data_IF_579741631761
#
_entry.id   IF_579741631761
#
_cell.length_a   1.000
_cell.length_b   1.000
_cell.length_c   1.000
_cell.angle_alpha   90.00
_cell.angle_beta   90.00
_cell.angle_gamma   90.00
#
_symmetry.space_group_name_H-M   'P 1'
#
loop_
_entity.id
_entity.type
_entity.pdbx_description
1 polymer ?
#
# COMPACT_ATOMS: atom_id res chain seq x y z
N UNK A 1 26.19 -10.91 16.85
CA UNK A 1 25.56 -10.58 15.86
C UNK A 1 24.45 -10.98 15.56
N UNK A 2 23.30 -10.22 15.94
CA UNK A 2 21.61 -10.40 15.56
C UNK A 2 21.30 -9.86 14.00
N UNK A 3 20.93 -10.83 12.80
CA UNK A 3 20.04 -10.55 12.02
C UNK A 3 19.34 -11.50 12.14
N UNK A 4 18.09 -10.45 13.14
CA UNK A 4 16.77 -11.22 13.33
C UNK A 4 16.16 -10.57 13.50
N UNK A 5 14.76 -10.25 12.57
CA UNK A 5 13.31 -9.59 12.36
C UNK A 5 13.80 -8.77 11.13
N UNK A 6 13.48 -8.95 9.90
CA UNK A 6 13.14 -8.08 8.85
C UNK A 6 11.92 -8.53 7.67
N UNK A 7 12.39 -10.48 7.85
CA UNK A 7 11.11 -11.17 6.80
C UNK A 7 9.91 -10.87 7.68
N UNK A 8 9.50 -10.83 8.91
CA UNK A 8 8.18 -11.34 9.03
C UNK A 8 7.58 -10.30 8.76
N UNK A 9 7.41 -8.84 8.95
CA UNK A 9 7.08 -7.48 8.60
C UNK A 9 6.80 -7.38 7.31
N UNK A 10 7.82 -7.74 6.41
CA UNK A 10 7.84 -7.66 4.80
C UNK A 10 7.00 -8.72 4.57
N UNK A 11 6.90 -10.00 5.00
CA UNK A 11 5.66 -10.40 4.48
C UNK A 11 4.05 -10.25 4.40
N UNK A 12 3.95 -9.68 6.01
CA UNK A 12 2.79 -9.04 5.60
C UNK A 12 2.78 -7.87 5.31
N UNK A 13 3.49 -6.96 4.81
CA UNK A 13 3.32 -5.59 3.65
C UNK A 13 3.02 -6.22 2.46
N UNK A 14 3.44 -7.25 1.87
CA UNK A 14 3.83 -7.81 0.75
C UNK A 14 2.13 -8.50 0.73
N UNK A 15 1.65 -9.25 1.59
CA UNK A 15 0.42 -10.17 1.59
C UNK A 15 -0.70 -8.61 1.55
N UNK A 16 -0.82 -8.32 2.23
CA UNK A 16 -1.93 -6.31 2.03
C UNK A 16 -1.48 -6.06 0.63
N UNK A 17 -0.21 -5.97 -0.09
CA UNK A 17 -0.49 -5.17 -1.15
C UNK A 17 -0.90 -6.36 -2.24
N UNK A 18 -0.54 -7.59 -2.20
CA UNK A 18 -1.52 -8.36 -2.79
C UNK A 18 -3.05 -8.36 -2.67
N UNK A 19 -3.45 -8.48 -1.58
CA UNK A 19 -5.01 -8.33 -1.40
C UNK A 19 -5.25 -7.30 -1.99
N UNK A 20 -4.75 -5.85 -1.88
CA UNK A 20 -5.25 -4.59 -2.45
C UNK A 20 -4.95 -4.35 -3.90
N UNK A 21 -4.30 -4.75 -4.26
CA UNK A 21 -3.70 -5.15 -5.66
C UNK A 21 -4.78 -5.79 -6.52
N UNK A 22 -5.63 -6.78 -5.75
CA UNK A 22 -6.47 -8.10 -6.65
C UNK A 22 -8.09 -7.01 -5.45
N UNK A 23 -8.23 -6.54 -4.51
CA UNK A 23 -9.18 -5.56 -4.76
C UNK A 23 -9.48 -4.63 -5.24
N UNK A 24 -8.71 -4.02 -5.80
CA UNK A 24 -8.79 -2.68 -7.08
C UNK A 24 -8.17 -2.93 -8.09
N UNK A 25 -8.43 -4.24 -8.65
CA UNK A 25 -7.23 -4.38 -10.29
C UNK A 25 -6.50 -3.75 -10.26
N UNK A 26 -5.39 -3.59 -9.41
CA UNK A 26 -4.05 -2.93 -9.98
C UNK A 26 -2.87 -3.28 -9.72
N UNK A 27 -1.97 -2.98 -10.43
CA UNK A 27 -0.45 -3.43 -10.45
C UNK A 27 0.25 -3.35 -9.02
N UNK A 28 0.41 -4.10 -8.93
CA UNK A 28 1.69 -4.46 -7.92
C UNK A 28 3.20 -3.63 -8.49
N UNK A 29 3.94 -2.64 -7.36
CA UNK A 29 5.20 -2.53 -8.27
C UNK A 29 6.36 -3.18 -7.10
N UNK A 30 7.44 -3.68 -8.00
CA UNK A 30 8.43 -4.79 -6.94
C UNK A 30 9.35 -3.69 -6.56
N UNK A 31 9.18 -2.52 -7.01
CA UNK A 31 10.68 -1.58 -6.64
C UNK A 31 10.10 0.04 -5.87
N UNK A 32 9.67 -0.79 -5.14
CA UNK A 32 9.31 0.07 -3.21
C UNK A 32 9.93 1.00 -2.75
N UNK A 33 10.99 1.21 -3.65
CA UNK A 33 11.72 2.67 -2.97
C UNK A 33 11.59 3.95 -4.20
N UNK A 34 11.40 3.25 -5.07
CA UNK A 34 11.00 4.36 -6.45
C UNK A 34 9.75 4.85 -6.94
N UNK A 35 8.64 3.89 -6.03
CA UNK A 35 7.45 4.00 -7.11
C UNK A 35 6.30 3.77 -5.55
N UNK A 36 5.04 4.02 -6.17
CA UNK A 36 4.49 3.59 -4.77
C UNK A 36 4.30 2.20 -4.94
N UNK A 37 3.29 1.92 -4.17
CA UNK A 37 3.24 0.07 -3.60
C UNK A 37 2.11 -0.47 -4.50
N UNK A 38 1.23 0.34 -5.19
CA UNK A 38 0.62 -0.15 -6.04
C UNK A 38 -0.09 1.38 -7.31
N UNK A 39 -0.40 0.78 -8.52
CA UNK A 39 -0.73 1.47 -9.52
C UNK A 39 -1.63 0.79 -10.35
N UNK A 40 -2.26 2.40 -11.21
CA UNK A 40 -3.23 1.31 -12.04
C UNK A 40 -2.65 0.52 -13.04
N UNK A 41 -3.15 -0.81 -13.84
CA UNK A 41 -3.13 -1.44 -14.56
C UNK A 41 -3.28 -0.70 -16.17
N UNK A 42 -2.59 -0.39 -17.02
CA UNK A 42 -2.82 -0.07 -18.15
C UNK A 42 -3.17 -0.82 -18.91
N UNK A 43 -3.22 -1.73 -18.67
CA UNK A 43 -4.14 -3.17 -19.73
C UNK A 43 -5.06 -3.23 -19.44
N UNK A 44 -5.45 -2.66 -18.12
CA UNK A 44 -7.11 -3.03 -17.78
C UNK A 44 -8.14 -1.94 -18.16
N UNK A 45 -7.39 -0.47 -17.70
CA UNK A 45 -7.54 0.90 -17.73
C UNK A 45 -8.99 1.20 -16.65
N UNK A 46 -8.71 0.22 -15.47
CA UNK A 46 -9.56 0.38 -14.16
C UNK A 46 -10.01 1.88 -13.88
N UNK A 47 -9.21 2.55 -13.70
CA UNK A 47 -8.81 4.22 -13.65
C UNK A 47 -8.79 5.17 -14.37
N UNK A 48 -9.47 6.43 -14.44
CA UNK A 48 -9.14 7.60 -15.15
C UNK A 48 -9.66 8.67 -14.05
N UNK A 49 -8.92 9.87 -13.98
CA UNK A 49 -6.88 9.47 -14.03
C UNK A 49 -6.78 8.24 -13.47
N UNK A 50 -5.21 7.97 -13.83
CA UNK A 50 -4.41 6.98 -13.25
C UNK A 50 -4.61 7.02 -11.56
N UNK A 51 -4.64 6.35 -10.88
CA UNK A 51 -4.86 6.11 -9.68
C UNK A 51 -3.16 5.15 -8.82
N UNK A 52 -2.51 5.75 -8.12
CA UNK A 52 -1.52 5.21 -7.84
C UNK A 52 -2.07 4.94 -5.80
N UNK A 53 -1.17 4.26 -5.19
CA UNK A 53 -1.83 3.94 -4.12
C UNK A 53 -0.40 3.22 -3.10
N UNK A 54 0.26 4.42 -1.81
CA UNK A 54 0.82 3.86 -0.87
C UNK A 54 0.22 2.81 -0.02
N UNK A 55 0.57 1.58 -0.04
CA UNK A 55 -0.11 0.93 1.27
C UNK A 55 0.75 0.68 2.31
N UNK A 56 -0.16 0.74 3.58
CA UNK A 56 0.73 0.00 4.53
C UNK A 56 -0.91 -0.30 5.53
N UNK A 57 -0.18 -1.73 6.31
CA UNK A 57 -0.82 -2.67 6.90
C UNK A 57 0.08 -2.83 8.22
N UNK A 58 -0.71 -2.66 9.48
CA UNK A 58 -0.74 -3.34 11.16
C UNK A 58 -2.49 -3.16 11.83
N UNK A 59 -2.29 -3.61 12.87
CA UNK A 59 -2.76 -3.97 13.76
C UNK A 59 -3.64 -2.71 14.39
N UNK A 60 -2.69 -1.31 14.19
CA UNK A 60 -3.32 0.10 14.64
C UNK A 60 -2.67 0.99 13.67
N UNK A 61 -2.57 0.38 12.44
CA UNK A 61 -2.16 1.58 11.38
C UNK A 61 -0.93 1.06 10.82
N UNK A 62 -0.32 2.02 10.05
CA UNK A 62 0.83 1.77 8.76
C UNK A 62 1.73 2.74 9.55
N UNK A 63 3.55 2.69 9.19
CA UNK A 63 4.60 3.70 9.24
C UNK A 63 4.33 4.31 7.91
N UNK A 64 3.86 5.64 7.38
CA UNK A 64 4.16 6.22 6.51
C UNK A 64 5.50 7.48 6.81
N UNK A 65 6.11 7.46 6.06
CA UNK A 65 7.55 8.34 5.61
C UNK A 65 6.71 9.32 5.15
N UNK A 66 7.24 10.56 4.71
CA UNK A 66 7.06 12.00 4.62
C UNK A 66 7.08 11.79 2.60
N UNK A 67 8.15 11.49 2.31
CA UNK A 67 8.97 10.83 1.47
C UNK A 67 8.24 9.96 0.56
N UNK A 68 7.46 9.16 1.01
CA UNK A 68 6.89 8.18 0.30
C UNK A 68 5.41 8.75 -0.32
N UNK A 69 4.93 10.25 0.01
CA UNK A 69 3.80 10.81 -0.57
C UNK A 69 4.45 11.58 -2.09
N UNK A 70 5.52 11.07 -2.64
CA UNK A 70 6.07 11.89 -3.29
C UNK A 70 6.90 10.59 -4.48
N UNK A 71 6.97 10.60 -5.70
CA UNK A 71 7.82 9.96 -6.40
C UNK A 71 8.01 10.30 -7.69
N UNK A 72 9.61 10.55 -7.34
CA UNK A 72 10.06 11.19 -8.60
C UNK A 72 10.16 10.38 -10.24
N UNK A 73 9.79 10.98 -11.01
CA UNK A 73 10.24 10.22 -12.45
C UNK A 73 11.58 11.46 -13.64
N UNK A 74 12.30 10.19 -13.32
CA UNK A 74 13.91 10.83 -13.79
C UNK A 74 13.93 9.97 -15.43
N UNK A 75 13.17 9.11 -14.91
CA UNK A 75 13.34 8.32 -16.77
C UNK A 75 12.14 8.10 -17.35
N UNK A 76 12.37 8.07 -18.80
CA UNK A 76 11.08 8.08 -19.52
C UNK A 76 10.46 6.59 -19.34
N UNK A 77 11.21 5.56 -19.51
CA UNK A 77 10.39 4.58 -19.06
C UNK A 77 10.04 4.34 -17.37
N UNK A 78 10.02 5.01 -16.16
CA UNK A 78 9.73 5.31 -14.99
C UNK A 78 8.41 6.24 -15.45
N UNK A 79 8.29 7.33 -16.26
CA UNK A 79 7.38 8.14 -17.15
C UNK A 79 6.08 7.02 -17.67
N UNK A 80 6.37 6.26 -18.29
CA UNK A 80 5.70 5.23 -18.99
C UNK A 80 4.85 4.21 -18.20
N UNK A 81 5.91 3.78 -17.40
CA UNK A 81 5.42 2.72 -16.12
C UNK A 81 4.36 3.49 -15.70
N UNK A 82 4.84 4.64 -14.50
CA UNK A 82 3.53 5.18 -13.97
C UNK A 82 2.39 5.67 -14.59
N UNK A 83 2.73 6.07 -15.88
CA UNK A 83 1.12 7.17 -16.71
C UNK A 83 0.84 6.07 -17.75
N UNK A 84 1.45 5.56 -18.37
CA UNK A 84 1.25 4.29 -19.34
C UNK A 84 1.45 4.91 -20.73
N UNK A 85 1.57 6.14 -20.63
CA UNK A 85 1.88 6.75 -21.79
C UNK A 85 3.39 7.90 -22.25
N UNK A 86 3.79 8.08 -23.30
CA UNK A 86 5.06 8.84 -23.38
C UNK A 86 4.87 10.53 -22.88
N UNK A 87 5.96 11.16 -22.10
CA UNK A 87 5.83 12.35 -22.25
C UNK A 87 5.56 13.61 -23.06
N UNK A 88 4.71 14.18 -23.06
CA UNK A 88 4.64 15.25 -24.03
C UNK A 88 5.81 16.11 -24.67
N UNK A 89 6.79 16.46 -23.42
CA UNK A 89 7.66 16.85 -23.88
C UNK A 89 9.09 16.45 -23.27
N UNK A 90 9.81 16.02 -24.12
CA UNK A 90 11.29 15.49 -23.61
C UNK A 90 12.49 16.52 -23.40
N UNK A 91 12.28 17.73 -23.69
CA UNK A 91 12.93 18.66 -23.93
C UNK A 91 13.75 19.03 -22.38
N UNK A 92 12.62 19.10 -21.49
CA UNK A 92 13.02 19.77 -20.21
C UNK A 92 13.59 18.82 -19.67
N UNK A 93 13.84 17.74 -19.56
CA UNK A 93 14.43 16.50 -18.97
C UNK A 93 15.79 16.32 -19.08
N UNK A 94 16.55 16.74 -20.36
CA UNK A 94 17.81 16.94 -20.83
C UNK A 94 18.33 17.77 -19.87
N UNK A 95 18.36 19.32 -19.49
CA UNK A 95 18.38 20.23 -19.12
C UNK A 95 18.62 20.27 -16.78
N UNK A 96 18.31 18.78 -16.16
CA UNK A 96 18.38 18.86 -14.81
C UNK A 96 17.22 19.81 -14.40
N UNK A 97 16.11 20.14 -15.15
CA UNK A 97 15.20 20.76 -14.83
C UNK A 97 14.10 19.43 -14.43
N UNK A 98 14.11 19.35 -13.24
CA UNK A 98 12.84 17.74 -12.92
C UNK A 98 11.05 18.48 -13.13
N UNK A 99 11.18 18.12 -13.82
CA UNK A 99 9.99 18.41 -14.25
C UNK A 99 8.91 17.70 -13.01
N UNK A 100 7.71 17.91 -12.94
CA UNK A 100 6.72 17.26 -12.19
C UNK A 100 6.92 17.56 -10.41
N UNK A 101 7.35 18.86 -9.86
CA UNK A 101 6.94 19.14 -8.70
C UNK A 101 6.01 19.33 -7.91
N UNK A 102 5.39 20.09 -9.44
CA UNK A 102 4.12 20.92 -9.03
C UNK A 102 2.70 20.76 -8.86
N UNK A 103 2.61 19.30 -9.15
CA UNK A 103 1.22 18.69 -8.91
C UNK A 103 1.64 17.13 -9.01
N UNK A 104 1.35 16.74 -7.31
CA UNK A 104 1.42 15.24 -7.38
C UNK A 104 0.26 14.42 -8.24
N UNK A 105 0.75 13.93 -9.54
CA UNK A 105 -0.35 13.14 -9.75
C UNK A 105 -1.34 12.44 -8.67
N UNK A 106 -2.13 11.96 -8.93
CA UNK A 106 -3.46 11.04 -8.01
C UNK A 106 -2.85 9.51 -7.32
N UNK A 107 -1.82 10.43 -6.16
CA UNK A 107 -0.98 9.29 -5.07
C UNK A 107 -2.44 9.60 -3.53
N UNK A 108 -2.99 8.55 -3.63
CA UNK A 108 -3.21 7.71 -2.15
C UNK A 108 -2.88 7.10 -1.44
N UNK A 109 -3.00 7.08 -0.29
CA UNK A 109 -2.81 6.39 1.03
C UNK A 109 -3.46 5.57 1.30
N UNK A 110 -3.28 4.02 1.27
CA UNK A 110 -3.77 2.84 1.65
C UNK A 110 -3.70 2.50 3.47
N UNK A 111 -4.41 2.79 4.44
CA UNK A 111 -4.28 1.75 5.75
C UNK A 111 -5.23 0.95 5.88
N UNK A 112 -4.78 -0.49 6.14
CA UNK A 112 -5.17 -1.51 6.35
C UNK A 112 -5.34 -1.85 7.31
N UNK A 113 -6.61 -2.25 8.18
CA UNK A 113 -6.69 -2.72 9.75
C UNK A 113 -6.24 -4.35 9.64
N UNK A 114 -5.47 -4.68 10.29
CA UNK A 114 -5.03 -5.92 10.43
C UNK A 114 -6.24 -6.59 11.87
N UNK A 115 -7.24 -7.47 11.35
CA UNK A 115 -8.32 -7.83 11.84
C UNK A 115 -8.54 -9.51 12.60
N UNK A 116 -6.93 -10.12 12.48
CA UNK A 116 -6.15 -11.62 12.88
C UNK A 116 -5.69 -10.96 14.13
N UNK A 117 -5.61 -12.39 14.94
CA UNK A 117 -5.21 -12.68 16.22
C UNK A 117 -3.84 -13.41 16.07
N UNK A 118 -3.29 -13.02 14.81
CA UNK A 118 -1.92 -13.39 14.50
C UNK A 118 -0.76 -13.19 16.06
N UNK A 119 -0.56 -14.23 17.08
CA UNK A 119 0.69 -13.62 17.80
C UNK A 119 2.12 -13.58 16.94
N UNK A 120 2.87 -13.70 17.88
CA UNK A 120 4.08 -13.80 17.14
C UNK A 120 5.13 -15.51 16.78
N UNK A 121 4.05 -16.34 17.81
CA UNK A 121 4.16 -17.45 17.40
C UNK A 121 3.34 -17.98 15.78
N UNK A 122 2.56 -17.51 16.24
CA UNK A 122 1.82 -17.63 14.60
C UNK A 122 2.34 -17.17 13.49
N UNK A 123 3.24 -16.49 13.62
CA UNK A 123 3.80 -15.79 12.49
C UNK A 123 4.97 -16.44 12.11
N UNK A 124 5.64 -17.59 12.66
CA UNK A 124 6.67 -18.36 12.19
C UNK A 124 6.14 -19.97 11.88
N UNK A 125 4.84 -19.51 11.55
CA UNK A 125 4.52 -21.23 11.19
C UNK A 125 4.09 -20.64 9.75
N UNK A 126 4.47 -22.20 9.13
CA UNK A 126 4.10 -22.01 7.61
C UNK A 126 3.00 -21.75 6.65
N UNK A 127 2.11 -20.93 7.15
CA UNK A 127 1.13 -20.73 7.01
C UNK A 127 0.52 -19.22 7.34
N UNK A 128 0.88 -18.21 7.87
CA UNK A 128 0.58 -17.28 8.56
C UNK A 128 -0.13 -16.06 7.87
N UNK A 129 0.56 -16.36 6.30
CA UNK A 129 -0.17 -15.43 5.22
C UNK A 129 -1.27 -15.90 5.09
N UNK A 130 -1.50 -17.12 4.68
CA UNK A 130 -3.11 -17.69 4.21
C UNK A 130 -4.01 -17.39 5.84
N UNK A 131 -3.70 -17.59 7.03
CA UNK A 131 -4.37 -17.24 8.12
C UNK A 131 -4.78 -15.11 8.33
N UNK A 132 -4.19 -14.75 7.90
CA UNK A 132 -4.41 -13.25 7.79
C UNK A 132 -5.66 -12.59 7.46
N UNK A 133 -6.34 -12.07 8.63
CA UNK A 133 -7.75 -11.11 7.96
C UNK A 133 -7.54 -9.48 8.14
N UNK A 134 -7.89 -8.93 7.22
CA UNK A 134 -8.16 -7.70 6.91
C UNK A 134 -9.41 -6.71 7.10
N UNK A 135 -9.69 -6.24 8.31
CA UNK A 135 -10.48 -5.27 8.18
C UNK A 135 -10.27 -3.72 7.78
N UNK A 136 -11.18 -3.16 7.95
CA UNK A 136 -11.29 -1.91 7.36
C UNK A 136 -9.83 -1.35 6.70
N UNK A 137 -10.63 -0.75 5.30
CA UNK A 137 -9.35 -0.08 4.65
C UNK A 137 -10.08 1.98 4.59
N UNK A 138 -8.77 2.06 4.71
CA UNK A 138 -8.94 4.11 4.58
C UNK A 138 -8.15 4.01 3.66
N UNK A 139 -8.59 4.91 2.36
CA UNK A 139 -7.75 5.58 1.07
C UNK A 139 -8.06 7.26 1.63
N UNK A 140 -6.55 7.66 1.65
CA UNK A 140 -6.64 9.19 1.53
C UNK A 140 -5.85 9.78 0.74
N UNK A 141 -6.18 10.93 0.16
CA UNK A 141 -5.37 11.88 -0.76
C UNK A 141 -3.85 11.95 0.12
N UNK A 142 -3.15 12.22 -0.87
CA UNK A 142 -1.44 12.43 -0.24
C UNK A 142 -1.54 13.93 0.13
N UNK A 143 -2.00 15.04 -0.11
CA UNK A 143 -1.90 16.36 -0.08
C UNK A 143 -2.51 16.46 1.45
N UNK A 144 -3.70 15.55 1.77
CA UNK A 144 -4.07 15.57 3.32
C UNK A 144 -3.42 15.02 4.28
N UNK A 145 -2.55 13.85 3.64
CA UNK A 145 -1.35 13.49 4.72
C UNK A 145 -0.59 13.86 4.59
N UNK A 146 -0.20 14.44 3.44
CA UNK A 146 1.20 15.91 4.11
C UNK A 146 0.59 17.24 5.00
N UNK A 147 -0.70 17.53 4.85
CA UNK A 147 -0.68 18.60 5.65
C UNK A 147 -1.13 17.79 7.39
N UNK A 148 -1.25 16.57 7.39
CA UNK A 148 -0.78 15.69 8.30
C UNK A 148 0.53 15.94 8.95
N UNK A 149 1.43 15.53 8.41
CA UNK A 149 2.84 15.56 8.77
C UNK A 149 3.22 17.27 9.33
N UNK A 150 2.57 17.96 8.44
CA UNK A 150 3.15 19.37 8.76
C UNK A 150 2.53 19.81 10.24
N UNK A 151 1.17 19.53 10.20
CA UNK A 151 0.92 19.88 11.28
C UNK A 151 1.37 19.24 12.95
N UNK A 152 1.52 17.85 12.59
CA UNK A 152 2.43 16.94 13.36
C UNK A 152 3.54 17.41 13.99
N UNK A 153 4.42 17.76 12.49
CA UNK A 153 5.75 18.35 12.83
C UNK A 153 5.46 20.09 13.84
N UNK A 154 5.06 20.83 13.35
CA UNK A 154 4.75 22.44 14.15
C UNK A 154 4.23 21.49 15.96
N UNK A 155 3.55 20.90 15.98
CA UNK A 155 3.52 20.30 17.23
C UNK A 155 4.78 20.10 17.98
N UNK A 156 5.36 19.03 17.70
CA UNK A 156 6.31 18.01 18.27
C UNK A 156 7.93 18.53 17.91
N UNK A 157 7.63 19.68 17.00
CA UNK A 157 8.57 20.53 16.98
C UNK A 157 9.27 21.45 17.53
N UNK A 158 7.96 22.24 17.88
CA UNK A 158 7.35 23.73 18.01
C UNK A 158 7.46 24.85 16.89
N UNK A 159 7.75 24.12 15.84
CA UNK A 159 7.98 25.45 14.42
C UNK A 159 6.48 25.56 13.97
N UNK A 160 7.22 26.64 13.06
CA UNK A 160 6.20 27.21 12.03
C UNK A 160 5.82 26.60 11.25
N UNK A 161 4.38 26.76 10.79
CA UNK A 161 3.95 26.08 9.09
C UNK A 161 4.98 26.36 7.78
N UNK A 162 5.59 27.27 8.03
CA UNK A 162 6.32 28.06 6.95
C UNK A 162 7.51 26.81 7.05
N UNK A 163 8.28 26.63 8.17
CA UNK A 163 9.65 25.92 8.52
C UNK A 163 8.99 24.11 8.03
N UNK A 164 8.13 24.07 8.98
CA UNK A 164 7.43 22.71 8.54
C UNK A 164 7.72 22.26 6.96
N UNK A 165 7.14 22.68 6.43
CA UNK A 165 6.57 22.59 4.83
C UNK A 165 8.28 22.67 4.18
N UNK A 166 8.98 23.67 4.41
CA UNK A 166 10.42 23.68 3.80
C UNK A 166 11.38 22.67 4.15
N UNK A 167 11.19 21.98 5.89
CA UNK A 167 11.78 21.01 6.45
C UNK A 167 11.46 19.45 5.58
N UNK A 168 10.11 19.16 5.56
CA UNK A 168 9.16 18.17 4.42
C UNK A 168 9.91 18.29 3.00
N UNK A 169 9.65 19.15 2.57
CA UNK A 169 10.07 19.96 0.95
C UNK A 169 11.74 19.25 0.59
N UNK A 170 12.31 19.58 1.73
CA UNK A 170 13.87 19.75 1.66
C UNK A 170 13.88 18.10 1.73
N UNK A 171 13.53 17.01 2.78
CA UNK A 171 13.83 15.86 3.24
C UNK A 171 13.75 14.97 2.12
N UNK A 172 12.44 15.47 1.21
CA UNK A 172 11.56 14.73 0.30
C UNK A 172 12.84 14.84 -0.96
N UNK A 173 12.86 16.43 -1.23
CA UNK A 173 13.88 16.40 -2.46
C UNK A 173 15.28 15.63 -1.83
N UNK A 174 15.84 15.74 -0.55
CA UNK A 174 17.19 14.80 -0.26
C UNK A 174 16.82 12.90 -1.19
N UNK A 175 15.82 12.46 -0.80
CA UNK A 175 15.67 11.00 -1.21
C UNK A 175 15.86 11.12 -2.49
N UNK A 176 14.83 12.23 -2.98
CA UNK A 176 14.52 12.02 -4.62
C UNK A 176 15.62 12.10 -5.60
N UNK A 177 17.04 12.82 -5.27
CA UNK A 177 18.30 13.11 -5.61
C UNK A 177 18.93 12.41 -5.52
N UNK A 178 18.87 10.96 -4.24
CA UNK A 178 19.55 10.17 -3.88
C UNK A 178 20.78 11.16 -3.27
N UNK A 179 21.03 12.03 -1.97
CA UNK A 179 21.95 12.51 -1.58
C UNK A 179 21.57 12.47 -0.33
N UNK A 180 20.86 11.77 0.26
CA UNK A 180 20.96 10.56 1.68
C UNK A 180 21.19 9.56 1.63
N UNK A 181 22.07 8.94 2.23
CA UNK A 181 22.71 7.28 3.16
C UNK A 181 21.41 7.00 3.24
N UNK A 182 20.58 5.92 2.77
CA UNK A 182 19.53 5.20 3.74
C UNK A 182 20.10 4.67 4.98
N UNK A 183 20.78 4.87 5.57
CA UNK A 183 21.44 4.62 6.72
C UNK A 183 21.66 6.23 7.68
N UNK A 184 21.28 7.32 7.36
CA UNK A 184 20.84 8.52 8.00
C UNK A 184 19.49 8.78 7.93
N UNK A 185 18.38 8.08 6.82
CA UNK A 185 17.13 8.29 7.04
C UNK A 185 16.44 7.47 8.18
N UNK A 186 16.85 6.12 7.93
CA UNK A 186 16.31 5.32 8.84
C UNK A 186 16.62 5.19 10.28
N UNK A 187 17.71 5.82 10.56
CA UNK A 187 18.22 6.54 12.33
C UNK A 187 17.21 7.59 12.52
N UNK A 188 16.88 8.45 11.50
CA UNK A 188 16.43 9.52 12.03
C UNK A 188 14.94 9.37 11.91
N UNK A 189 14.26 8.05 12.40
CA UNK A 189 12.20 7.74 12.41
C UNK A 189 11.95 8.73 13.38
N UNK A 190 11.74 9.89 12.81
CA UNK A 190 10.85 10.64 14.02
C UNK A 190 9.26 10.31 14.19
N UNK A 191 9.02 10.44 15.11
CA UNK A 191 7.57 10.17 15.84
C UNK A 191 6.76 11.07 15.03
N UNK A 192 6.93 11.97 14.01
CA UNK A 192 5.97 12.66 13.24
C UNK A 192 4.97 11.84 12.53
N UNK A 193 5.90 10.59 11.89
CA UNK A 193 5.90 10.05 10.67
C UNK A 193 5.06 8.90 10.90
N UNK A 194 4.35 8.53 12.26
CA UNK A 194 3.64 7.11 12.58
C UNK A 194 1.89 8.06 11.99
N UNK A 195 1.21 7.28 11.25
CA UNK A 195 0.02 7.21 11.01
C UNK A 195 -1.10 6.40 11.79
N UNK A 196 -1.79 6.78 12.62
CA UNK A 196 -3.02 6.30 13.16
C UNK A 196 -3.98 5.97 12.89
N UNK A 197 -4.63 5.03 13.28
CA UNK A 197 -5.79 4.72 12.27
C UNK A 197 -6.46 5.87 12.30
N UNK A 198 -7.34 5.63 13.90
CA UNK A 198 -7.76 7.29 14.49
C UNK A 198 -7.83 8.35 13.83
N UNK A 199 -6.81 8.69 13.21
CA UNK A 199 -6.79 9.98 12.30
C UNK A 199 -7.17 9.80 10.63
N UNK A 200 -7.65 8.49 10.50
CA UNK A 200 -8.67 7.83 9.05
C UNK A 200 -9.82 8.13 9.50
N UNK A 201 -10.55 7.52 10.45
CA UNK A 201 -12.09 7.63 10.93
C UNK A 201 -11.73 8.96 11.58
N UNK A 202 -11.34 10.34 11.95
CA UNK A 202 -11.75 10.94 12.30
C UNK A 202 -11.53 12.20 10.91
N UNK A 203 -10.80 11.97 10.02
CA UNK A 203 -10.70 12.87 9.02
C UNK A 203 -12.09 12.21 7.90
N UNK A 204 -12.49 11.19 7.90
CA UNK A 204 -13.84 10.35 7.49
C UNK A 204 -15.07 11.05 7.95
N UNK A 205 -15.31 10.55 9.85
CA UNK A 205 -16.51 10.44 9.74
C UNK A 205 -17.14 11.61 10.89
N UNK A 206 -15.70 12.30 10.83
CA UNK A 206 -15.79 13.49 11.97
C UNK A 206 -16.39 13.20 13.65
N UNK A 207 -16.62 11.88 13.47
CA UNK A 207 -17.43 11.65 14.67
C UNK A 207 -16.35 11.09 15.80
N UNK A 208 -15.42 10.60 15.48
CA UNK A 208 -14.50 10.02 16.21
C UNK A 208 -15.04 9.22 17.76
N UNK A 209 -15.51 8.26 17.40
CA UNK A 209 -16.55 8.22 18.78
C UNK A 209 -15.15 7.60 19.98
N UNK A 210 -14.76 8.29 20.62
CA UNK A 210 -14.67 8.21 22.23
C UNK A 210 -13.31 6.91 22.34
N UNK A 211 -12.88 7.48 24.07
CA UNK A 211 -12.20 6.91 24.91
C UNK A 211 -10.45 6.95 24.34
N UNK A 212 -10.10 7.71 23.50
CA UNK A 212 -7.92 8.18 23.83
C UNK A 212 -8.14 9.22 23.28
N UNK A 213 -8.95 10.52 23.85
CA UNK A 213 -9.17 11.64 22.84
C UNK A 213 -8.19 12.64 23.96
N UNK A 214 -6.87 13.00 23.41
CA UNK A 214 -5.59 13.43 23.64
C UNK A 214 -5.84 15.08 23.27
N UNK A 215 -5.45 16.26 23.55
CA UNK A 215 -5.54 17.44 23.27
C UNK A 215 -4.32 17.15 22.02
N UNK A 216 -3.54 16.83 22.06
CA UNK A 216 -2.53 16.34 21.02
C UNK A 216 -3.07 16.23 20.01
N UNK A 217 -3.96 14.98 19.57
CA UNK A 217 -4.92 14.30 18.49
C UNK A 217 -5.71 15.55 18.08
N UNK A 218 -6.47 15.86 18.81
CA UNK A 218 -7.57 17.08 18.61
C UNK A 218 -6.82 18.30 17.64
N UNK A 219 -5.90 18.92 18.52
CA UNK A 219 -4.91 19.67 17.46
C UNK A 219 -4.28 19.42 16.36
N UNK A 220 -3.68 18.43 16.27
CA UNK A 220 -3.50 17.50 14.78
C UNK A 220 -4.38 18.24 13.73
N UNK A 221 -5.53 17.54 14.01
CA UNK A 221 -6.82 17.13 13.49
C UNK A 221 -7.26 19.21 12.68
N UNK A 222 -7.21 19.62 14.00
CA UNK A 222 -7.23 20.85 13.39
C UNK A 222 -6.10 21.56 13.01
N UNK A 223 -5.08 21.54 12.99
CA UNK A 223 -3.65 22.07 12.21
C UNK A 223 -4.12 21.33 10.67
N UNK A 224 -4.57 19.83 10.48
CA UNK A 224 -4.75 19.82 8.88
C UNK A 224 -6.43 20.78 8.00
N UNK A 225 -6.73 20.88 9.13
CA UNK A 225 -8.16 21.56 8.86
C UNK A 225 -7.93 23.04 8.64
N UNK A 226 -6.66 23.75 9.31
CA UNK A 226 -6.45 24.98 8.78
C UNK A 226 -5.15 25.26 7.84
N UNK A 227 -5.04 23.83 7.28
CA UNK A 227 -4.17 23.72 6.18
C UNK A 227 -5.06 23.47 4.92
N UNK A 228 -6.09 22.84 4.75
CA UNK A 228 -6.95 22.64 3.79
C UNK A 228 -8.07 22.93 4.32
N UNK A 229 -8.62 24.21 3.92
CA UNK A 229 -9.84 25.24 4.38
C UNK A 229 -11.05 24.41 3.88
N UNK A 230 -10.89 23.69 2.92
CA UNK A 230 -12.07 23.21 2.34
C UNK A 230 -12.20 22.13 2.26
N UNK A 231 -11.46 21.00 3.35
CA UNK A 231 -11.29 19.39 3.74
C UNK A 231 -12.77 19.06 3.75
N UNK A 232 -13.97 19.98 3.80
CA UNK A 232 -15.14 19.41 4.35
C UNK A 232 -15.93 19.49 2.74
N UNK A 233 -15.76 19.52 1.83
CA UNK A 233 -15.79 19.81 0.58
C UNK A 233 -15.14 18.44 -0.38
N UNK A 234 -14.38 18.05 0.11
CA UNK A 234 -13.83 16.35 -0.35
C UNK A 234 -14.63 15.32 -0.41
N UNK A 235 -15.15 14.54 -1.46
CA UNK A 235 -16.28 13.70 -1.10
C UNK A 235 -15.28 12.53 -0.60
N UNK A 236 -16.64 11.30 -0.15
CA UNK A 236 -16.57 10.91 0.81
C UNK A 236 -17.49 9.56 0.43
N UNK A 237 -16.67 8.21 0.55
CA UNK A 237 -17.66 7.35 0.14
C UNK A 237 -17.27 6.22 1.18
N UNK A 238 -17.99 5.29 1.23
CA UNK A 238 -17.65 3.81 2.26
C UNK A 238 -18.83 2.92 1.38
N UNK A 239 -17.46 2.08 0.84
CA UNK A 239 -18.17 1.07 -0.01
C UNK A 239 -18.01 -0.24 1.12
N UNK A 240 -19.13 -1.16 1.36
CA UNK A 240 -18.88 -2.52 1.18
C UNK A 240 -17.70 -3.35 0.98
N UNK A 241 -16.95 -3.75 1.70
CA UNK A 241 -15.46 -4.67 1.34
C UNK A 241 -16.08 -5.88 1.75
N UNK A 242 -14.96 -7.09 1.58
CA UNK A 242 -14.53 -8.67 1.31
C UNK A 242 -15.29 -8.81 2.77
N UNK A 243 -15.53 -9.96 3.01
CA UNK A 243 -15.75 -10.61 4.54
C UNK A 243 -16.43 -9.60 5.63
N UNK A 244 -16.79 -8.84 5.16
CA UNK A 244 -18.00 -7.58 6.09
C UNK A 244 -17.09 -6.63 6.39
N UNK A 245 -15.92 -6.40 5.53
CA UNK A 245 -15.23 -5.21 5.93
C UNK A 245 -15.88 -3.57 5.42
N UNK A 246 -15.40 -3.12 5.88
CA UNK A 246 -15.35 -1.50 5.07
C UNK A 246 -14.58 -0.71 4.17
N UNK A 247 -14.64 -0.33 3.13
CA UNK A 247 -13.32 1.17 2.82
C UNK A 247 -14.00 1.79 2.66
N UNK A 248 -13.30 2.95 3.44
CA UNK A 248 -13.64 4.51 3.68
C UNK A 248 -12.16 5.26 3.03
N UNK A 249 -13.04 5.99 1.39
CA UNK A 249 -12.45 6.84 1.10
C UNK A 249 -12.44 7.97 0.77
N UNK A 250 -11.43 9.31 1.08
CA UNK A 250 -11.60 10.58 0.88
C UNK A 250 -11.57 10.91 -0.58
N UNK A 251 -12.35 11.09 -1.40
CA UNK A 251 -11.77 11.41 -2.79
C UNK A 251 -11.14 13.25 -3.31
N UNK A 252 -10.40 13.41 -4.51
CA UNK A 252 -9.83 14.55 -4.74
C UNK A 252 -10.92 15.20 -4.79
N UNK A 253 -11.01 16.49 -4.53
CA UNK A 253 -12.48 17.62 -5.49
C UNK A 253 -12.82 17.88 -6.32
N UNK A 254 -11.53 17.44 -7.18
CA UNK A 254 -10.83 17.67 -8.63
C UNK A 254 -11.27 16.27 -9.39
N UNK A 255 -11.44 15.78 -8.86
CA UNK A 255 -11.51 14.07 -9.63
C UNK A 255 -12.72 12.95 -8.84
N UNK A 256 -13.94 13.83 -8.49
CA UNK A 256 -14.84 12.87 -7.83
C UNK A 256 -15.25 11.54 -8.15
N UNK A 257 -15.01 11.48 -9.54
CA UNK A 257 -15.76 10.19 -10.66
C UNK A 257 -14.48 9.13 -9.80
N UNK A 258 -13.60 9.60 -9.14
CA UNK A 258 -12.45 8.07 -8.45
C UNK A 258 -13.24 7.21 -7.49
N UNK A 259 -14.32 8.09 -6.77
CA UNK A 259 -15.13 7.10 -5.73
C UNK A 259 -15.78 6.21 -6.46
N UNK A 260 -16.19 6.12 -7.34
CA UNK A 260 -17.86 5.99 -8.11
C UNK A 260 -17.02 4.68 -8.81
N UNK A 261 -15.09 5.10 -9.65
CA UNK A 261 -14.83 3.62 -10.27
C UNK A 261 -14.40 2.88 -8.96
N UNK A 262 -13.80 3.50 -7.97
CA UNK A 262 -13.01 2.92 -6.78
C UNK A 262 -14.50 1.95 -6.15
N UNK A 263 -15.71 2.65 -6.16
CA UNK A 263 -17.02 1.58 -5.63
C UNK A 263 -17.04 0.87 -6.66
N UNK A 264 -17.24 0.89 -8.00
CA UNK A 264 -17.34 -0.32 -9.13
C UNK A 264 -16.49 -1.11 -9.06
N UNK A 265 -14.87 -1.02 -8.81
CA UNK A 265 -14.05 -2.21 -8.84
C UNK A 265 -14.61 -3.01 -7.94
N UNK A 266 -14.11 -2.32 -6.47
CA UNK A 266 -14.69 -3.07 -5.57
C UNK A 266 -16.19 -3.92 -5.18
N UNK A 267 -17.02 -3.69 -5.80
CA UNK A 267 -18.52 -4.46 -5.97
C UNK A 267 -18.38 -5.39 -6.72
N UNK A 268 -17.26 -5.29 -7.51
CA UNK A 268 -17.46 -6.57 -8.45
C UNK A 268 -16.31 -7.44 -8.09
N UNK A 269 -15.23 -6.78 -7.51
CA UNK A 269 -14.26 -8.04 -7.04
C UNK A 269 -14.40 -7.76 -5.50
N UNK A 270 -15.39 -7.55 -4.66
CA UNK A 270 -15.87 -8.11 -3.30
C UNK A 270 -15.91 -9.73 -2.83
N UNK A 271 -17.09 -9.71 -3.82
CA UNK A 271 -17.35 -11.54 -3.94
C UNK A 271 -16.37 -12.38 -4.07
N UNK A 272 -15.68 -11.99 -5.01
CA UNK A 272 -14.46 -12.98 -5.53
C UNK A 272 -13.38 -13.34 -4.23
N UNK A 273 -13.15 -12.07 -3.47
CA UNK A 273 -12.17 -11.81 -2.41
C UNK A 273 -12.54 -12.78 -1.27
N UNK A 274 -14.56 -12.99 -0.83
CA UNK A 274 -14.74 -13.11 0.38
C UNK A 274 -14.63 -14.60 -0.25
N UNK A 275 -14.76 -15.28 -1.17
CA UNK A 275 -15.23 -16.54 -1.45
C UNK A 275 -13.10 -17.09 -1.59
N UNK A 276 -12.07 -16.18 -1.83
CA UNK A 276 -10.67 -16.36 -1.99
C UNK A 276 -10.33 -16.53 -0.23
N UNK A 277 -11.11 -15.92 0.80
CA UNK A 277 -11.08 -15.41 1.82
C UNK A 277 -11.51 -16.62 2.75
N UNK A 278 -12.80 -17.12 2.07
CA UNK A 278 -13.05 -18.66 2.55
C UNK A 278 -12.43 -19.77 2.21
N UNK A 279 -11.89 -19.73 0.98
CA UNK A 279 -10.70 -21.17 0.79
C UNK A 279 -9.62 -20.83 1.63
N UNK A 280 -9.15 -19.84 1.74
CA UNK A 280 -7.73 -19.80 2.85
C UNK A 280 -8.18 -20.25 4.23
N UNK A 281 -9.44 -19.96 4.68
CA UNK A 281 -9.43 -20.33 6.02
C UNK A 281 -9.92 -22.23 5.60
N UNK A 282 -10.08 -22.51 4.53
CA UNK A 282 -10.06 -23.97 4.89
C UNK A 282 -8.99 -24.63 4.47
N UNK A 283 -8.18 -23.95 3.63
CA UNK A 283 -6.87 -24.44 3.12
C UNK A 283 -5.76 -24.84 4.86
N UNK A 284 -5.97 -23.38 5.89
CA UNK A 284 -5.31 -23.57 6.35
C UNK A 284 -5.24 -25.30 7.62
N UNK A 285 -6.76 -25.73 7.48
CA UNK A 285 -6.68 -27.39 7.93
C UNK A 285 -6.06 -28.26 6.93
N UNK A 286 -5.68 -28.21 5.81
CA UNK A 286 -4.95 -29.12 4.73
C UNK A 286 -3.74 -29.04 5.14
N UNK A 287 -3.56 -27.91 5.10
CA UNK A 287 -1.87 -27.20 5.44
C UNK A 287 -1.39 -28.03 6.32
N UNK A 288 -2.08 -28.12 7.95
CA UNK A 288 -1.82 -28.45 9.03
C UNK A 288 -1.75 -30.47 9.44
N UNK A 289 -2.11 -30.46 7.94
CA UNK A 289 -1.65 -32.51 7.54
C UNK A 289 -0.16 -32.42 6.76
N UNK A 290 0.61 -31.64 6.48
CA UNK A 290 1.64 -31.33 6.03
C UNK A 290 3.23 -31.79 6.85
N UNK A 291 4.18 -32.96 7.30
CA UNK A 291 4.58 -32.65 7.36
C UNK A 291 6.24 -32.28 7.12
N UNK A 292 6.29 -30.68 7.64
CA UNK A 292 7.61 -29.84 6.58
C UNK A 292 8.36 -30.17 7.45
N UNK A 293 9.45 -31.32 7.23
CA UNK A 293 10.86 -31.45 7.91
C UNK A 293 11.73 -30.48 7.49
N UNK A 294 11.15 -29.27 6.75
CA UNK A 294 11.90 -28.19 6.20
C UNK A 294 12.41 -27.34 7.59
N UNK A 295 14.08 -26.85 7.86
CA UNK A 295 14.12 -25.64 8.52
C UNK A 295 13.92 -24.34 7.77
N UNK A 296 12.44 -23.68 8.12
CA UNK A 296 12.30 -22.25 8.19
C UNK A 296 10.87 -22.31 7.36
N UNK A 297 10.08 -21.24 7.32
CA UNK A 297 8.93 -20.57 6.48
C UNK A 297 8.54 -21.08 5.27
N UNK A 298 7.81 -22.19 5.25
CA UNK A 298 7.38 -22.27 3.39
C UNK A 298 6.90 -21.27 2.87
N UNK A 299 6.59 -20.16 3.26
CA UNK A 299 6.29 -18.46 2.51
C UNK A 299 7.26 -18.47 2.73
N UNK A 300 8.19 -17.11 1.79
CA UNK A 300 8.83 -16.05 1.63
C UNK A 300 7.65 -15.14 0.91
N UNK A 301 8.10 -13.73 1.19
CA UNK A 301 7.66 -11.79 0.88
C UNK A 301 6.25 -12.28 0.16
N UNK A 302 5.20 -13.77 1.04
CA UNK A 302 4.31 -13.82 0.74
C UNK A 302 4.12 -14.97 -0.81
N UNK A 303 5.20 -15.53 -1.08
CA UNK A 303 4.56 -16.80 -1.95
C UNK A 303 5.13 -17.61 -1.69
N UNK A 304 5.21 -18.88 -2.69
CA UNK A 304 5.92 -20.27 -2.15
C UNK A 304 7.19 -20.20 -3.12
N UNK A 305 8.26 -20.08 -2.49
CA UNK A 305 9.89 -20.09 -3.35
C UNK A 305 9.77 -21.35 -4.10
N UNK A 306 10.66 -21.60 -4.99
CA UNK A 306 10.48 -22.27 -6.00
C UNK A 306 11.01 -24.30 -5.22
N UNK A 307 12.33 -24.06 -4.53
CA UNK A 307 12.75 -24.88 -3.44
C UNK A 307 11.97 -25.57 -2.43
N UNK A 308 11.07 -24.73 -2.36
CA UNK A 308 9.80 -24.90 -1.18
C UNK A 308 8.58 -25.82 -2.04
N UNK A 309 8.55 -25.44 -3.28
CA UNK A 309 7.66 -25.84 -4.25
C UNK A 309 7.81 -27.93 -4.40
N UNK A 310 9.32 -27.83 -4.37
CA UNK A 310 10.10 -28.68 -4.60
C UNK A 310 9.71 -29.84 -3.52
N UNK A 311 10.04 -29.59 -2.16
CA UNK A 311 9.03 -30.55 -1.10
C UNK A 311 7.98 -30.50 -1.14
N UNK A 312 7.05 -29.24 -1.21
CA UNK A 312 5.75 -30.06 -0.96
C UNK A 312 5.27 -30.25 -2.04
N UNK A 313 6.09 -31.11 -3.14
CA UNK A 313 5.53 -31.85 -4.24
C UNK A 313 5.96 -33.43 -4.18
N UNK A 314 6.13 -33.79 -2.90
CA UNK A 314 6.33 -34.77 -2.37
C UNK A 314 5.18 -35.70 -1.49
N UNK A 315 4.17 -34.33 -1.03
CA UNK A 315 3.20 -34.36 -0.48
C UNK A 315 1.87 -33.88 -1.25
N UNK A 316 2.01 -33.17 -2.03
CA UNK A 316 0.89 -32.84 -2.56
C UNK A 316 0.93 -32.56 -4.15
N UNK A 317 -0.10 -33.07 -5.02
CA UNK A 317 -0.34 -32.92 -6.15
C UNK A 317 -0.23 -31.82 -6.63
N UNK A 318 0.30 -31.25 -7.75
CA UNK A 318 0.35 -30.08 -9.27
C UNK A 318 -0.59 -29.44 -8.69
N UNK A 319 -2.16 -29.84 -8.90
CA UNK A 319 -3.27 -29.01 -8.63
C UNK A 319 -3.54 -28.63 -7.29
N UNK A 320 -2.87 -29.19 -6.21
CA UNK A 320 -2.88 -28.80 -4.76
C UNK A 320 -2.21 -27.72 -4.46
N UNK A 321 -0.64 -27.69 -5.20
CA UNK A 321 0.00 -26.84 -5.15
C UNK A 321 -0.38 -25.69 -6.09
N UNK A 322 -0.78 -25.52 -7.48
CA UNK A 322 -1.31 -24.35 -7.80
C UNK A 322 -2.50 -23.49 -7.60
N UNK A 323 -3.64 -24.53 -6.22
CA UNK A 323 -4.30 -23.58 -5.22
C UNK A 323 -3.60 -23.26 -4.44
N UNK A 324 -2.51 -23.80 -3.73
CA UNK A 324 -1.97 -22.81 -2.59
C UNK A 324 -1.41 -21.66 -3.08
N UNK A 325 -0.55 -21.59 -4.32
CA UNK A 325 0.08 -20.61 -4.89
C UNK A 325 -1.13 -19.37 -5.34
N UNK A 326 -2.62 -20.11 -5.72
CA UNK A 326 -3.75 -18.92 -6.29
C UNK A 326 -4.22 -17.98 -5.13
N UNK A 327 -4.39 -19.06 -3.86
CA UNK A 327 -4.63 -18.10 -2.92
C UNK A 327 -3.77 -17.42 -1.91
N UNK A 328 -2.22 -17.65 -2.33
CA UNK A 328 -1.65 -16.44 -1.64
C UNK A 328 -1.31 -15.54 -2.30
N UNK A 329 -1.80 -15.39 -3.97
CA UNK A 329 -1.85 -14.33 -4.60
C UNK A 329 -3.31 -13.49 -4.65
N UNK A 330 -4.04 -14.02 -3.95
CA UNK A 330 -5.33 -13.30 -3.38
C UNK A 330 -6.11 -13.32 -4.97
N UNK A 331 -6.09 -14.74 -5.69
CA UNK A 331 -6.15 -13.96 -7.53
C UNK A 331 -7.54 -15.05 -7.35
N UNK A 332 -8.46 -15.37 -7.97
CA UNK A 332 -9.27 -16.66 -8.42
C UNK A 332 -8.50 -16.94 -9.57
N UNK A 333 -9.03 -18.43 -10.13
CA UNK A 333 -8.71 -19.34 -11.12
C UNK A 333 -8.35 -18.40 -12.68
N UNK A 334 -9.61 -17.90 -12.75
CA UNK A 334 -9.64 -16.77 -13.93
C UNK A 334 -8.67 -15.95 -14.46
N UNK A 335 -8.41 -14.93 -13.04
CA UNK A 335 -6.98 -14.13 -13.07
C UNK A 335 -5.87 -14.57 -12.97
N UNK A 336 -5.97 -15.99 -12.27
CA UNK A 336 -4.16 -16.50 -12.81
C UNK A 336 -4.35 -16.94 -14.22
N UNK A 337 -5.52 -17.51 -14.93
CA UNK A 337 -4.93 -17.97 -15.99
C UNK A 337 -5.07 -17.08 -17.08
N UNK A 338 -5.64 -15.96 -16.75
CA UNK A 338 -5.00 -14.55 -17.65
C UNK A 338 -4.33 -13.98 -17.48
N UNK A 339 -3.51 -13.67 -16.68
CA UNK A 339 -2.13 -13.44 -16.52
C UNK A 339 -0.99 -13.97 -17.49
N UNK A 340 -1.37 -15.45 -16.80
CA UNK A 340 -0.19 -16.59 -17.77
C UNK A 340 -0.57 -16.67 -19.37
N UNK A 341 -1.50 -15.48 -19.54
CA UNK A 341 -1.94 -15.67 -21.36
C UNK A 341 -1.22 -14.31 -21.61
N UNK A 342 -1.00 -13.15 -20.46
CA UNK A 342 -0.29 -11.78 -21.21
C UNK A 342 0.73 -11.73 -21.79
N UNK A 343 1.29 -11.44 -22.89
CA UNK A 343 2.87 -11.66 -23.11
C UNK A 343 3.43 -10.61 -21.60
N UNK A 344 4.58 -11.36 -21.57
CA UNK A 344 5.78 -10.12 -20.50
C UNK A 344 6.21 -9.78 -21.21
N UNK A 345 5.88 -8.21 -20.86
CA UNK A 345 6.24 -7.00 -21.03
C UNK A 345 7.97 -7.14 -20.73
N UNK A 346 8.95 -7.16 -22.24
CA UNK A 346 10.45 -6.79 -22.03
C UNK A 346 10.73 -5.85 -20.83
N UNK A 347 11.52 -6.60 -20.19
CA UNK A 347 11.76 -6.11 -18.55
C UNK A 347 13.26 -5.07 -19.42
N UNK A 348 13.52 -5.05 -20.62
CA UNK A 348 14.86 -4.75 -21.21
C UNK A 348 14.51 -2.66 -21.70
N UNK A 349 14.95 -2.08 -20.68
CA UNK A 349 15.65 -0.93 -20.70
C UNK A 349 15.74 0.10 -19.43
N UNK A 350 16.07 -0.67 -18.47
CA UNK A 350 16.25 -0.06 -17.29
C UNK A 350 18.27 -0.28 -16.88
N UNK A 351 18.65 0.88 -17.52
CA UNK A 351 19.99 1.47 -17.20
C UNK A 351 20.39 0.71 -15.68
N UNK A 352 21.44 0.29 -15.20
CA UNK A 352 21.60 0.06 -13.57
C UNK A 352 22.28 1.56 -13.16
#
# INVERSE_FOLDING_TARGET
>A
MGHEYQGKKVVFGTDSERYLASLFQMRQERQGSRFPDLMTDHTKKSYAPNLAIESKSGKHGGKLLAEQLVYAVSTKAQYRRMFGENPKNLNGWLNGETPFLDEPYYLYYDNIVRADDLNSLDIDRDFSAIKMRWGDQYIIPANVLHAYFVSRMMQKDDVGIREAKKYLKDETKKRIVGEASLSHLRKNKREFQNWEIFYSEVLFDKTGTDTANTDQRKKVIAGVYQQIKDLDNYPRAKFAGPSGTSIHMIGSPDNPELIDQVGGVVKRRSGILTEIARERKAAVSLLGKITLRSSGSLFCNGDIPADRKTVLRKDLSPEQISWLERLVLWKSEEDLVNERKLPEVPADDVPF
#
